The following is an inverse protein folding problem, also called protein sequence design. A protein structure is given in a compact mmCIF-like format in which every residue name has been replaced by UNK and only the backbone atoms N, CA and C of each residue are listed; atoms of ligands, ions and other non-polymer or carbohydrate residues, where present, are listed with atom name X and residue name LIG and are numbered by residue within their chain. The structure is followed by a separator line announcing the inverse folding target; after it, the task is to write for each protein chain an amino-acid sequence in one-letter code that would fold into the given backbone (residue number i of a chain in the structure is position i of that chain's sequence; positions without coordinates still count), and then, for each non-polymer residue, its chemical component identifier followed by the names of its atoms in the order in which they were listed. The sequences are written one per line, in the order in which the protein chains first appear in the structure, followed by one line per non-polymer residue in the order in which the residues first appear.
data_IF_076515032434
#
_entry.id   IF_076515032434
#
_cell.length_a   1.000
_cell.length_b   1.000
_cell.length_c   1.000
_cell.angle_alpha   90.00
_cell.angle_beta   90.00
_cell.angle_gamma   90.00
#
_symmetry.space_group_name_H-M   'P 1'
#
loop_
_entity.id
_entity.type
_entity.pdbx_description
1 polymer ?
#
# COMPACT_ATOMS: atom_id res chain seq x y z
N UNK A 1 -41.13 -4.64 6.75
CA UNK A 1 -40.70 -4.62 5.37
C UNK A 1 -39.53 -3.96 4.83
N UNK A 2 -38.51 -3.73 4.78
CA UNK A 2 -37.23 -2.89 4.23
C UNK A 2 -37.70 -2.66 3.11
N UNK A 3 -37.46 -1.50 2.53
CA UNK A 3 -38.05 -0.92 0.80
C UNK A 3 -36.69 -1.53 0.25
N UNK A 4 -36.43 -1.55 -1.32
CA UNK A 4 -35.22 -2.10 -2.45
C UNK A 4 -34.55 -0.54 -2.73
N UNK A 5 -34.82 0.25 -1.56
CA UNK A 5 -33.66 1.58 -1.71
C UNK A 5 -33.05 1.90 -0.06
N UNK A 6 -32.77 0.64 0.21
CA UNK A 6 -31.32 0.46 1.02
C UNK A 6 -29.52 0.64 0.04
N UNK A 7 -29.69 1.97 -0.27
CA UNK A 7 -28.85 2.80 -0.99
C UNK A 7 -27.85 1.61 -0.82
N UNK A 8 -26.68 1.09 -1.80
CA UNK A 8 -25.46 0.13 -2.21
C UNK A 8 -24.59 1.14 -1.33
N UNK A 9 -24.17 0.71 0.37
CA UNK A 9 -23.47 1.20 0.39
C UNK A 9 -21.90 0.97 -0.34
N UNK A 10 -20.93 1.75 -0.08
CA UNK A 10 -19.34 1.46 -0.53
C UNK A 10 -19.17 0.13 0.46
N UNK A 11 -18.66 -0.32 -0.84
CA UNK A 11 -18.02 -1.59 -0.85
C UNK A 11 -16.90 -1.93 -0.91
N UNK A 12 -16.00 -0.85 -1.05
CA UNK A 12 -14.62 -0.59 -1.12
C UNK A 12 -14.08 0.42 -0.98
N UNK A 13 -12.56 0.22 -0.26
CA UNK A 13 -11.85 1.36 -0.52
C UNK A 13 -10.93 1.35 -1.66
N UNK A 14 -10.90 0.60 -2.75
CA UNK A 14 -10.16 0.37 -3.72
C UNK A 14 -10.74 1.24 -5.21
N UNK A 15 -10.17 1.83 -5.69
CA UNK A 15 -10.50 2.51 -7.26
C UNK A 15 -11.22 1.07 -7.72
N UNK A 16 -12.55 2.04 -8.91
CA UNK A 16 -13.02 2.79 -8.64
C UNK A 16 -14.19 3.10 -7.95
N UNK A 17 -13.65 4.25 -6.97
CA UNK A 17 -14.70 4.75 -6.21
C UNK A 17 -15.94 5.70 -6.83
N UNK A 18 -17.14 5.42 -5.73
CA UNK A 18 -18.04 6.18 -6.10
C UNK A 18 -18.09 7.48 -5.86
N UNK A 19 -19.05 8.23 -6.14
CA UNK A 19 -18.88 9.39 -6.37
C UNK A 19 -18.98 10.05 -4.80
N UNK A 20 -19.37 9.39 -3.61
CA UNK A 20 -19.35 10.63 -2.16
C UNK A 20 -17.40 10.10 -1.92
N UNK A 21 -17.36 8.83 -2.03
CA UNK A 21 -15.99 8.90 -1.75
C UNK A 21 -15.04 9.01 -2.26
N UNK A 22 -15.05 9.72 -3.44
CA UNK A 22 -14.09 10.47 -4.46
C UNK A 22 -14.47 11.88 -3.92
N UNK A 23 -15.78 12.72 -3.83
CA UNK A 23 -15.57 14.26 -2.50
C UNK A 23 -14.70 13.85 -1.36
N UNK A 24 -15.32 12.77 -0.67
CA UNK A 24 -14.47 12.82 0.75
C UNK A 24 -12.76 12.50 0.17
N UNK A 25 -12.59 11.82 -0.87
CA UNK A 25 -11.23 11.76 -1.03
C UNK A 25 -10.51 13.17 -1.59
N UNK A 26 -10.86 13.62 -2.21
CA UNK A 26 -10.72 15.58 -2.79
C UNK A 26 -10.34 16.00 -1.78
N UNK A 27 -11.55 16.29 -0.56
CA UNK A 27 -11.27 17.00 0.74
C UNK A 27 -9.86 16.48 1.55
N UNK A 28 -9.96 14.72 1.65
CA UNK A 28 -8.62 14.66 2.46
C UNK A 28 -7.27 14.62 2.26
N UNK A 29 -7.72 15.10 0.25
CA UNK A 29 -6.00 15.01 -0.09
C UNK A 29 -6.10 16.60 -0.27
N UNK A 30 -6.79 17.55 0.23
CA UNK A 30 -6.62 18.94 0.55
C UNK A 30 -6.31 19.28 2.08
N UNK A 31 -6.45 18.61 3.08
CA UNK A 31 -5.76 18.77 4.41
C UNK A 31 -7.10 19.30 4.85
N UNK A 32 -8.54 19.40 4.33
CA UNK A 32 -9.97 19.67 4.88
C UNK A 32 -10.38 19.16 5.73
N UNK A 33 -11.24 19.87 6.70
CA UNK A 33 -12.36 19.07 7.61
C UNK A 33 -13.65 19.35 6.86
N UNK A 34 -14.62 18.35 7.40
CA UNK A 34 -15.59 19.07 6.78
C UNK A 34 -16.24 20.52 6.47
N UNK A 35 -16.06 21.08 8.06
CA UNK A 35 -16.71 22.44 8.04
C UNK A 35 -15.63 23.40 7.24
N UNK A 36 -14.69 22.95 7.04
CA UNK A 36 -13.85 23.88 6.27
C UNK A 36 -14.48 23.57 4.36
N UNK A 37 -14.44 22.52 4.20
CA UNK A 37 -14.79 22.01 3.03
C UNK A 37 -16.20 22.83 2.73
N UNK A 38 -17.39 22.67 3.57
CA UNK A 38 -18.82 23.02 3.39
C UNK A 38 -18.33 24.96 3.24
N UNK A 39 -17.67 25.64 4.09
CA UNK A 39 -17.62 27.39 3.44
C UNK A 39 -16.65 27.39 2.23
N UNK A 40 -15.92 26.48 1.92
CA UNK A 40 -15.64 26.39 0.14
C UNK A 40 -16.57 26.27 -0.20
N UNK A 41 -17.63 24.99 -0.29
CA UNK A 41 -18.45 24.60 -0.98
C UNK A 41 -19.79 25.60 -0.96
N UNK A 42 -19.81 26.72 -0.22
CA UNK A 42 -20.89 27.54 0.43
C UNK A 42 -22.05 27.01 0.61
N UNK A 43 -22.02 25.63 1.52
CA UNK A 43 -23.29 24.58 1.85
C UNK A 43 -22.70 24.66 3.24
N UNK A 44 -24.03 23.96 4.29
CA UNK A 44 -24.32 23.60 5.34
C UNK A 44 -22.64 22.11 5.75
N UNK A 45 -22.20 22.26 6.77
CA UNK A 45 -21.59 21.17 6.84
C UNK A 45 -22.38 19.29 7.25
N UNK A 46 -23.77 19.96 7.19
CA UNK A 46 -24.41 18.47 6.91
C UNK A 46 -24.68 18.08 5.77
N UNK A 47 -24.82 19.29 4.91
CA UNK A 47 -24.88 18.81 3.67
C UNK A 47 -23.55 17.93 2.80
N UNK A 48 -22.61 18.60 3.11
CA UNK A 48 -20.88 17.86 3.09
C UNK A 48 -21.06 16.60 3.71
N UNK A 49 -21.41 16.14 5.00
CA UNK A 49 -21.91 14.90 5.69
C UNK A 49 -22.34 14.24 4.57
N UNK A 50 -23.86 14.87 4.13
CA UNK A 50 -24.46 14.13 3.41
C UNK A 50 -23.83 13.18 2.24
N UNK A 51 -23.54 14.37 1.82
CA UNK A 51 -22.73 14.40 0.36
C UNK A 51 -21.68 12.96 0.33
N UNK A 52 -20.85 13.39 1.20
CA UNK A 52 -19.70 12.18 1.37
C UNK A 52 -20.29 10.71 2.40
N UNK A 53 -21.59 10.28 2.43
CA UNK A 53 -22.03 9.86 3.08
C UNK A 53 -23.06 8.97 1.64
N UNK A 54 -23.09 9.32 0.46
CA UNK A 54 -23.92 8.74 -0.67
C UNK A 54 -25.85 9.10 0.11
N UNK A 55 -25.48 10.00 1.08
CA UNK A 55 -27.38 10.22 1.75
C UNK A 55 -27.51 11.41 0.80
N UNK A 56 -26.93 12.33 0.01
CA UNK A 56 -27.38 13.08 -0.59
C UNK A 56 -26.12 13.09 -2.29
N UNK A 57 -27.30 13.03 -3.53
CA UNK A 57 -26.14 13.51 -4.31
C UNK A 57 -25.69 15.11 -4.92
N UNK A 58 -24.58 14.90 -5.61
CA UNK A 58 -24.27 16.12 -6.03
C UNK A 58 -25.12 16.75 -7.07
N UNK A 59 -25.52 17.88 -6.79
CA UNK A 59 -25.81 19.03 -7.96
C UNK A 59 -24.84 19.30 -8.85
N UNK A 60 -25.27 19.88 -9.82
CA UNK A 60 -24.15 20.60 -10.62
C UNK A 60 -23.85 21.69 -10.05
N UNK A 61 -24.76 22.91 -8.85
CA UNK A 61 -23.69 24.11 -8.43
C UNK A 61 -23.04 23.05 -7.62
N UNK A 62 -23.22 22.17 -6.22
CA UNK A 62 -21.85 21.41 -5.98
C UNK A 62 -20.40 20.93 -6.49
N UNK A 63 -20.80 20.69 -7.84
CA UNK A 63 -19.72 20.12 -8.89
C UNK A 63 -18.82 21.12 -9.75
N UNK A 64 -19.60 22.46 -9.93
CA UNK A 64 -19.25 23.17 -10.33
C UNK A 64 -17.80 24.31 -9.08
N UNK A 65 -18.87 24.19 -8.01
CA UNK A 65 -17.96 24.54 -6.70
C UNK A 65 -16.18 23.80 -6.86
N UNK A 66 -16.56 22.30 -6.96
CA UNK A 66 -15.41 21.64 -6.65
C UNK A 66 -14.65 22.09 -7.98
N UNK A 67 -14.91 21.66 -8.76
CA UNK A 67 -14.03 22.27 -9.88
C UNK A 67 -13.24 23.92 -9.56
N UNK A 68 -14.22 24.78 -9.23
CA UNK A 68 -13.67 26.46 -8.96
C UNK A 68 -12.50 25.87 -7.74
N UNK A 69 -12.78 25.31 -6.49
CA UNK A 69 -12.51 25.31 -5.42
C UNK A 69 -10.65 24.32 -5.43
N UNK A 70 -11.21 22.88 -6.41
CA UNK A 70 -9.94 22.41 -5.90
C UNK A 70 -9.12 21.98 -7.50
N UNK A 71 -10.02 23.34 -8.89
CA UNK A 71 -9.25 23.02 -10.09
C UNK A 71 -9.20 21.88 -10.80
N UNK A 72 -10.01 20.85 -10.47
CA UNK A 72 -10.13 19.77 -11.40
C UNK A 72 -11.51 20.06 -12.14
N UNK A 73 -11.35 19.55 -13.13
CA UNK A 73 -12.46 18.96 -14.19
C UNK A 73 -13.39 18.55 -13.64
N UNK A 74 -15.04 18.72 -13.85
CA UNK A 74 -16.34 17.62 -13.61
C UNK A 74 -16.37 16.21 -14.40
N UNK A 75 -15.64 16.18 -15.06
CA UNK A 75 -15.50 14.63 -15.76
C UNK A 75 -14.18 14.49 -15.11
N UNK A 76 -13.50 14.61 -14.30
CA UNK A 76 -12.70 13.75 -13.42
C UNK A 76 -13.07 13.40 -11.82
N UNK A 77 -14.07 14.24 -11.71
CA UNK A 77 -15.53 13.77 -10.38
C UNK A 77 -15.74 12.45 -11.13
N UNK A 78 -16.36 12.72 -12.19
CA UNK A 78 -17.51 11.71 -12.36
C UNK A 78 -16.97 10.40 -13.21
N UNK A 79 -15.62 10.47 -13.48
CA UNK A 79 -14.65 9.62 -14.04
C UNK A 79 -14.02 8.93 -13.37
N UNK A 80 -13.87 9.34 -12.00
CA UNK A 80 -12.90 9.22 -11.21
C UNK A 80 -11.93 9.14 -11.53
N UNK A 81 -10.88 9.68 -12.31
CA UNK A 81 -9.97 10.23 -12.93
C UNK A 81 -8.93 11.60 -12.18
N UNK A 82 -9.14 11.32 -10.98
CA UNK A 82 -8.80 13.00 -10.49
C UNK A 82 -7.49 12.82 -9.98
N UNK A 83 -6.68 14.07 -10.04
CA UNK A 83 -5.14 14.14 -9.57
C UNK A 83 -4.97 14.70 -8.15
N UNK A 84 -5.29 13.23 -7.69
CA UNK A 84 -5.36 13.37 -5.59
C UNK A 84 -3.51 14.31 -5.57
N UNK A 85 -2.51 14.08 -5.83
CA UNK A 85 -1.47 14.70 -6.02
C UNK A 85 -1.73 15.87 -6.25
N UNK A 86 -2.22 16.27 -7.82
CA UNK A 86 -2.31 17.59 -8.00
C UNK A 86 -3.08 18.54 -6.68
N UNK A 87 -4.07 18.25 -6.39
CA UNK A 87 -5.03 19.00 -5.21
C UNK A 87 -4.07 18.60 -3.84
N UNK A 88 -3.87 17.64 -3.34
CA UNK A 88 -2.94 17.84 -2.23
C UNK A 88 -1.53 18.82 -2.38
N UNK A 89 -1.04 18.77 -3.43
CA UNK A 89 0.04 19.90 -3.74
C UNK A 89 -0.55 21.45 -3.89
N UNK A 90 -1.60 21.95 -4.53
CA UNK A 90 -2.62 23.32 -4.08
C UNK A 90 -2.57 23.53 -2.75
N UNK A 91 -2.84 22.73 -1.81
CA UNK A 91 -3.38 22.92 -0.56
C UNK A 91 -2.42 22.72 0.06
N UNK A 92 -1.06 22.66 -0.17
CA UNK A 92 0.12 22.12 0.76
C UNK A 92 -0.03 20.82 2.32
N UNK A 93 -0.65 19.98 1.36
CA UNK A 93 -0.79 18.83 2.35
C UNK A 93 -0.24 17.77 2.35
N UNK A 94 1.20 18.09 2.32
CA UNK A 94 2.07 16.77 2.29
C UNK A 94 1.79 15.42 2.84
N UNK A 95 1.34 15.46 3.94
CA UNK A 95 1.27 14.28 4.50
C UNK A 95 -0.13 13.83 4.82
N UNK A 96 0.04 12.80 3.87
CA UNK A 96 -1.40 11.62 2.95
C UNK A 96 -1.10 10.26 4.29
N UNK A 97 0.05 10.53 4.73
CA UNK A 97 0.56 8.55 5.29
C UNK A 97 0.77 9.33 6.94
N UNK A 98 0.53 8.32 8.15
CA UNK A 98 1.83 8.86 9.35
C UNK A 98 3.15 8.74 8.48
N UNK A 99 4.06 9.24 9.07
CA UNK A 99 5.44 9.49 8.78
C UNK A 99 6.29 7.93 8.87
N UNK A 100 5.66 7.09 9.43
CA UNK A 100 6.31 5.83 9.41
C UNK A 100 6.00 4.68 8.16
N UNK A 101 4.82 5.41 7.44
CA UNK A 101 4.77 4.58 6.55
C UNK A 101 5.22 5.84 4.93
N UNK A 102 5.64 7.09 5.08
CA UNK A 102 6.20 8.04 4.36
C UNK A 102 7.67 7.36 4.14
N UNK A 103 8.05 6.78 5.46
CA UNK A 103 10.03 6.97 5.75
C UNK A 103 10.30 5.67 5.04
N UNK A 104 11.37 5.78 3.32
CA UNK A 104 11.62 4.51 2.69
C UNK A 104 10.69 4.65 1.94
N UNK A 105 9.69 4.88 1.80
CA UNK A 105 8.46 4.66 0.63
C UNK A 105 9.31 4.08 -1.09
N UNK A 106 8.39 3.07 -1.43
CA UNK A 106 9.34 2.54 -2.78
C UNK A 106 8.41 1.61 -2.99
N UNK A 107 7.24 1.37 -2.45
CA UNK A 107 6.23 -0.02 -3.29
C UNK A 107 4.96 1.35 -3.57
N UNK A 108 4.48 0.87 -4.63
CA UNK A 108 3.44 1.48 -5.41
C UNK A 108 2.06 0.93 -4.52
N UNK A 109 0.97 1.69 -3.88
CA UNK A 109 -0.28 1.46 -3.10
C UNK A 109 -0.89 0.96 -3.77
N UNK A 110 -1.35 0.55 -5.41
CA UNK A 110 -1.81 -0.33 -6.05
C UNK A 110 -1.19 -2.18 -5.86
N UNK A 111 0.11 -2.15 -5.83
CA UNK A 111 0.40 -3.32 -5.64
C UNK A 111 -0.23 -4.21 -4.10
N UNK A 112 -0.93 -3.54 -3.34
CA UNK A 112 -1.17 -3.88 -2.22
C UNK A 112 -2.82 -4.42 -2.19
N UNK A 113 -3.68 -3.62 -3.36
CA UNK A 113 -4.94 -3.85 -3.45
C UNK A 113 -5.39 -5.56 -3.32
N UNK A 114 -4.75 -6.14 -3.69
CA UNK A 114 -5.38 -7.99 -3.63
C UNK A 114 -4.83 -8.27 -2.55
N UNK A 115 -4.31 -7.97 -1.62
CA UNK A 115 -4.59 -7.97 -0.24
C UNK A 115 -6.03 -7.56 0.44
N UNK A 116 -5.85 -5.98 0.36
CA UNK A 116 -7.24 -4.90 0.81
C UNK A 116 -8.19 -5.88 0.31
N UNK A 117 -8.62 -6.40 -0.89
CA UNK A 117 -10.10 -6.46 -1.15
C UNK A 117 -10.05 -7.95 -1.14
N UNK A 118 -8.97 -9.05 -0.93
CA UNK A 118 -8.74 -10.06 0.09
C UNK A 118 -9.76 -10.00 1.14
N UNK A 119 -8.90 -8.87 2.18
CA UNK A 119 -9.74 -8.36 3.86
C UNK A 119 -11.14 -8.78 3.01
N UNK A 120 -11.72 -7.29 2.48
CA UNK A 120 -12.86 -6.65 2.43
C UNK A 120 -13.58 -7.72 2.03
N UNK A 121 -13.45 -8.70 1.00
CA UNK A 121 -14.38 -9.71 0.97
C UNK A 121 -14.06 -10.92 1.83
N UNK A 122 -13.19 -10.99 2.84
CA UNK A 122 -12.97 -11.94 3.66
C UNK A 122 -14.25 -11.76 5.01
N UNK A 123 -13.69 -10.17 5.49
CA UNK A 123 -14.04 -9.92 6.86
C UNK A 123 -15.11 -8.21 6.55
N UNK A 124 -15.43 -8.11 5.39
CA UNK A 124 -16.26 -6.69 5.18
C UNK A 124 -15.47 -5.41 5.23
N UNK A 125 -15.96 -4.73 4.64
CA UNK A 125 -15.43 -2.94 4.45
C UNK A 125 -15.39 -2.23 6.08
N UNK A 126 -16.81 -2.56 6.33
CA UNK A 126 -16.60 -1.36 7.59
C UNK A 126 -15.66 -2.55 8.87
N UNK A 127 -15.26 -3.52 8.93
CA UNK A 127 -14.05 -4.37 9.76
C UNK A 127 -12.80 -3.90 9.28
N UNK A 128 -12.90 -3.76 7.90
CA UNK A 128 -11.55 -3.08 7.31
C UNK A 128 -11.31 -1.39 7.70
N UNK A 129 -12.24 -0.74 7.71
CA UNK A 129 -12.37 0.81 7.72
C UNK A 129 -11.67 0.52 9.31
N UNK A 130 -12.39 -0.41 10.04
CA UNK A 130 -11.94 0.01 11.87
C UNK A 130 -10.53 -0.63 11.87
N UNK A 131 -10.20 -1.36 11.42
CA UNK A 131 -8.42 -1.63 11.57
C UNK A 131 -7.73 -0.90 10.85
N UNK A 132 -7.65 -0.32 9.34
CA UNK A 132 -7.43 0.88 8.57
C UNK A 132 -7.14 2.10 10.12
N UNK A 133 -8.07 2.09 10.81
CA UNK A 133 -8.19 3.42 12.30
C UNK A 133 -7.31 3.20 13.05
N UNK A 134 -7.25 1.84 13.68
CA UNK A 134 -6.18 1.05 14.10
C UNK A 134 -4.69 2.01 14.15
N UNK A 135 -4.09 1.80 12.55
CA UNK A 135 -3.40 2.01 12.41
C UNK A 135 -3.05 3.45 12.03
N UNK A 136 -4.01 4.10 12.32
CA UNK A 136 -4.09 5.88 11.72
C UNK A 136 -4.20 6.03 10.18
N UNK A 137 -4.40 4.91 9.31
CA UNK A 137 -4.73 5.13 7.87
C UNK A 137 -6.10 5.59 7.16
N UNK A 138 -6.17 6.35 6.78
CA UNK A 138 -7.51 7.05 6.31
C UNK A 138 -7.77 6.13 5.06
N UNK A 139 -9.05 5.58 4.56
CA UNK A 139 -9.06 5.07 3.80
C UNK A 139 -9.34 5.59 2.48
N UNK A 140 -9.29 6.74 2.40
CA UNK A 140 -9.09 7.90 1.23
C UNK A 140 -7.47 7.95 0.72
N UNK A 141 -6.57 7.61 1.80
CA UNK A 141 -5.12 6.87 1.12
C UNK A 141 -5.29 5.65 -0.30
N UNK A 142 -6.27 5.26 -0.38
CA UNK A 142 -6.42 3.98 -1.07
C UNK A 142 -7.37 4.63 -2.84
N UNK A 143 -7.17 6.25 -2.57
CA UNK A 143 -7.77 6.61 -4.19
C UNK A 143 -6.47 7.16 -4.83
N UNK A 144 -5.42 7.24 -4.23
CA UNK A 144 -4.16 7.43 -5.21
C UNK A 144 -3.32 6.14 -5.19
N UNK A 145 -3.90 5.40 -6.49
CA UNK A 145 -2.87 4.24 -6.84
C UNK A 145 -1.14 4.12 -7.02
N UNK A 146 -1.19 5.46 -7.02
CA UNK A 146 0.83 5.38 -7.41
C UNK A 146 1.05 6.36 -6.04
N UNK A 147 0.72 6.23 -5.02
CA UNK A 147 0.85 6.23 -3.66
C UNK A 147 2.01 5.70 -3.33
N UNK A 148 3.54 6.48 -2.63
CA UNK A 148 4.40 5.06 -2.64
C UNK A 148 4.10 4.80 -1.05
N UNK A 149 4.08 4.03 -0.47
CA UNK A 149 4.28 3.27 0.94
C UNK A 149 5.41 2.31 1.03
N UNK A 150 5.83 2.67 2.26
CA UNK A 150 6.99 1.92 2.81
C UNK A 150 7.03 0.19 3.35
N UNK A 151 7.39 -0.49 3.62
CA UNK A 151 7.44 -1.81 3.76
C UNK A 151 6.58 -2.17 5.47
N UNK A 152 6.40 -1.01 6.04
CA UNK A 152 6.19 -0.87 7.15
C UNK A 152 4.94 -0.72 7.12
N UNK A 153 4.31 -0.61 6.19
CA UNK A 153 2.60 -0.51 5.14
C UNK A 153 2.35 -1.92 5.41
N UNK A 154 2.98 -2.35 4.83
CA UNK A 154 2.58 -3.63 3.96
C UNK A 154 2.05 -4.56 5.56
N UNK A 155 3.80 -4.38 6.32
CA UNK A 155 3.58 -5.39 7.21
C UNK A 155 2.08 -5.23 8.29
N UNK A 156 1.79 -3.96 8.16
CA UNK A 156 0.51 -3.96 9.73
C UNK A 156 -0.39 -4.10 8.75
N UNK A 157 -0.32 -4.18 7.39
CA UNK A 157 -1.26 -4.97 6.65
C UNK A 157 -1.86 -6.64 7.14
N UNK A 158 -0.49 -6.98 6.33
CA UNK A 158 -0.85 -8.37 6.89
C UNK A 158 -0.54 -9.06 8.61
N UNK A 159 -0.56 -8.09 9.22
CA UNK A 159 -0.92 -8.12 10.82
C UNK A 159 -1.92 -8.04 11.14
N UNK A 160 -2.29 -7.19 10.57
CA UNK A 160 -4.16 -6.83 10.52
C UNK A 160 -5.02 -8.13 9.87
N UNK A 161 -4.13 -8.84 8.77
CA UNK A 161 -4.75 -9.82 8.73
C UNK A 161 -4.98 -11.07 9.11
N UNK A 162 -3.45 -11.34 9.55
CA UNK A 162 -3.18 -12.51 10.66
C UNK A 162 -4.19 -12.13 12.17
N UNK A 163 -4.46 -11.03 12.51
CA UNK A 163 -5.08 -10.68 13.66
C UNK A 163 -7.06 -11.38 13.57
N UNK A 164 -7.06 -10.98 12.77
CA UNK A 164 -8.76 -10.95 11.91
C UNK A 164 -8.81 -12.42 11.32
N UNK A 165 -8.07 -13.18 11.18
CA UNK A 165 -8.12 -14.20 10.48
C UNK A 165 -8.32 -15.37 11.61
N UNK A 166 -9.18 -16.61 10.88
CA UNK A 166 -9.08 -18.14 11.51
C UNK A 166 -8.00 -18.28 12.03
N UNK A 167 -8.25 -19.54 13.05
CA UNK A 167 -6.89 -19.71 13.92
C UNK A 167 -5.68 -20.58 12.82
N UNK A 168 -6.62 -21.09 11.73
CA UNK A 168 -5.39 -21.70 10.44
C UNK A 168 -4.41 -20.81 9.89
N UNK A 169 -5.19 -19.66 9.91
CA UNK A 169 -4.26 -18.38 8.80
C UNK A 169 -3.07 -17.59 10.25
N UNK A 170 -3.59 -18.18 11.60
CA UNK A 170 -2.66 -17.41 12.50
C UNK A 170 -1.37 -18.50 12.63
N UNK A 171 -1.73 -19.95 12.35
CA UNK A 171 -1.22 -20.58 12.44
C UNK A 171 0.28 -20.54 11.64
N UNK A 172 -0.69 -20.76 9.83
CA UNK A 172 0.28 -20.45 8.92
C UNK A 172 1.37 -19.14 8.93
N UNK A 173 1.02 -18.07 9.26
CA UNK A 173 1.14 -16.58 9.10
C UNK A 173 2.70 -16.90 10.37
N UNK A 174 2.23 -17.26 11.67
CA UNK A 174 3.33 -17.67 12.60
C UNK A 174 3.96 -18.83 12.24
N UNK A 175 4.12 -19.60 11.82
CA UNK A 175 5.19 -20.56 10.64
C UNK A 175 6.28 -19.98 10.03
N UNK A 176 5.11 -18.72 8.95
CA UNK A 176 6.21 -18.07 8.53
C UNK A 176 7.14 -16.83 9.39
N UNK A 177 6.48 -16.36 10.12
CA UNK A 177 7.44 -15.55 11.14
C UNK A 177 8.66 -16.61 11.79
N UNK A 178 8.43 -17.76 11.96
CA UNK A 178 9.21 -19.02 12.53
C UNK A 178 9.95 -18.79 11.67
N UNK A 179 10.09 -18.87 10.01
CA UNK A 179 10.98 -19.42 9.46
C UNK A 179 12.05 -17.78 8.84
N UNK A 180 11.42 -16.65 9.05
CA UNK A 180 12.33 -15.63 9.16
C UNK A 180 12.82 -15.54 9.82
N UNK A 181 12.52 -15.67 11.23
CA UNK A 181 13.49 -15.53 12.73
C UNK A 181 14.75 -16.52 12.35
N UNK A 182 14.57 -17.85 11.32
CA UNK A 182 15.15 -19.19 11.69
C UNK A 182 16.16 -18.29 10.09
N UNK A 183 15.91 -17.53 9.19
CA UNK A 183 16.88 -16.99 8.43
C UNK A 183 17.15 -15.69 8.92
N UNK A 184 16.98 -14.88 9.55
CA UNK A 184 17.54 -13.68 10.40
C UNK A 184 18.76 -14.94 11.14
N UNK A 185 18.22 -14.99 12.05
CA UNK A 185 19.47 -15.91 13.01
C UNK A 185 20.74 -17.10 12.22
N UNK A 186 20.02 -17.20 10.88
CA UNK A 186 21.40 -17.60 10.16
C UNK A 186 22.26 -16.70 9.23
N UNK A 187 21.20 -15.69 9.53
CA UNK A 187 22.19 -14.40 8.31
C UNK A 187 23.30 -14.26 9.19
N UNK A 188 25.05 -13.95 8.50
CA UNK A 188 26.00 -13.48 9.31
C UNK A 188 25.53 -11.94 9.94
N UNK A 189 25.98 -11.61 11.64
CA UNK A 189 26.30 -11.18 11.93
C UNK A 189 26.43 -9.87 11.99
N UNK A 190 27.74 -9.78 11.14
CA UNK A 190 28.79 -8.86 10.24
C UNK A 190 28.24 -8.92 8.57
N UNK A 191 27.45 -8.08 8.75
CA UNK A 191 27.83 -7.05 7.28
C UNK A 191 29.25 -7.45 7.23
N UNK A 192 30.52 -7.52 6.67
CA UNK A 192 31.07 -6.73 6.31
C UNK A 192 31.43 -5.32 6.90
N UNK A 193 31.92 -4.51 6.92
CA UNK A 193 31.72 -3.21 7.19
C UNK A 193 33.49 -2.71 5.95
N UNK A 194 32.80 -2.97 4.36
CA UNK A 194 33.70 -3.02 3.62
C UNK A 194 33.55 -1.45 3.58
N UNK A 195 34.56 -0.68 3.31
CA UNK A 195 34.35 1.05 3.52
C UNK A 195 33.28 1.43 2.27
N UNK A 196 33.07 0.62 1.20
CA UNK A 196 32.13 0.98 -0.10
C UNK A 196 30.55 1.34 0.21
N UNK A 197 29.98 0.60 1.59
CA UNK A 197 28.89 0.58 1.86
C UNK A 197 28.55 2.00 2.78
N UNK A 198 29.79 2.47 3.10
CA UNK A 198 29.48 4.16 4.60
C UNK A 198 29.03 5.14 3.42
N UNK A 199 29.69 5.22 1.93
CA UNK A 199 29.72 5.74 1.57
C UNK A 199 28.44 6.43 0.17
N UNK A 200 27.49 6.66 0.40
CA UNK A 200 26.41 6.89 -0.70
C UNK A 200 26.63 7.54 -1.85
N UNK A 201 27.66 8.53 -1.94
CA UNK A 201 28.21 9.52 -2.94
C UNK A 201 28.70 8.05 -4.36
N UNK A 202 29.34 7.49 -3.62
CA UNK A 202 29.81 6.10 -4.16
C UNK A 202 28.88 5.05 -5.88
N UNK A 203 27.26 5.44 -4.88
CA UNK A 203 26.74 4.61 -5.62
C UNK A 203 26.07 5.63 -6.48
N UNK A 204 26.20 6.33 -6.82
CA UNK A 204 25.74 7.88 -7.69
C UNK A 204 25.36 6.98 -8.83
N UNK A 205 24.12 6.62 -9.50
CA UNK A 205 23.45 5.76 -10.33
C UNK A 205 23.29 7.30 -11.54
N UNK A 206 23.87 8.32 -11.66
CA UNK A 206 23.49 9.83 -12.14
C UNK A 206 24.99 10.38 -11.96
N UNK A 207 26.03 9.44 -12.88
CA UNK A 207 27.33 9.98 -13.27
C UNK A 207 26.81 10.00 -14.88
N UNK A 208 26.57 11.59 -15.47
CA UNK A 208 25.84 11.53 -17.06
C UNK A 208 27.52 11.41 -17.65
N UNK A 209 27.22 10.13 -18.08
CA UNK A 209 28.76 10.03 -19.17
C UNK A 209 29.73 8.95 -18.68
N UNK A 210 29.23 7.71 -18.47
CA UNK A 210 30.64 6.62 -18.98
C UNK A 210 29.88 5.44 -19.67
N UNK A 211 30.10 5.05 -20.46
CA UNK A 211 30.26 3.67 -21.29
C UNK A 211 29.21 2.73 -20.67
N UNK A 212 27.80 2.84 -21.52
CA UNK A 212 26.85 1.51 -20.92
C UNK A 212 27.62 -0.15 -21.07
N UNK A 213 28.98 -0.20 -21.26
CA UNK A 213 29.82 -1.77 -21.54
C UNK A 213 30.45 -2.53 -20.48
N UNK A 214 30.35 -1.19 -19.37
CA UNK A 214 30.73 -1.57 -17.61
C UNK A 214 29.99 -2.55 -17.09
N UNK A 215 28.66 -2.97 -17.53
CA UNK A 215 27.49 -3.79 -17.18
C UNK A 215 28.38 -5.08 -16.82
N UNK A 216 29.19 -5.25 -17.16
CA UNK A 216 29.31 -6.61 -16.88
C UNK A 216 30.75 -6.48 -15.53
N UNK A 217 31.30 -5.61 -14.90
CA UNK A 217 32.12 -5.60 -14.27
C UNK A 217 31.48 -5.15 -12.30
N UNK A 218 30.25 -5.11 -12.64
CA UNK A 218 30.03 -5.05 -11.42
C UNK A 218 29.62 -5.78 -10.13
N UNK A 219 29.78 -6.17 -9.57
CA UNK A 219 29.94 -7.44 -8.62
C UNK A 219 28.46 -8.03 -7.95
N UNK A 220 27.71 -7.33 -8.49
CA UNK A 220 26.15 -7.79 -8.21
C UNK A 220 25.83 -8.14 -9.37
N UNK A 221 25.84 -8.18 -10.23
CA UNK A 221 25.62 -9.09 -11.60
C UNK A 221 26.38 -9.99 -11.57
N UNK A 222 27.53 -10.21 -11.15
CA UNK A 222 28.52 -11.38 -11.41
C UNK A 222 28.17 -12.52 -10.38
N UNK A 223 27.41 -11.61 -9.16
CA UNK A 223 26.90 -12.92 -7.57
C UNK A 223 25.84 -13.86 -7.87
N UNK A 224 24.78 -12.87 -8.68
CA UNK A 224 23.79 -13.11 -9.70
C UNK A 224 24.00 -14.58 -10.27
N UNK A 225 24.79 -13.97 -11.52
CA UNK A 225 24.57 -15.17 -12.78
C UNK A 225 25.55 -16.06 -12.08
N UNK A 226 26.66 -16.08 -11.67
CA UNK A 226 27.44 -17.30 -10.77
C UNK A 226 26.65 -18.12 -10.10
N UNK A 227 25.61 -17.80 -9.10
CA UNK A 227 24.80 -18.49 -8.54
C UNK A 227 23.60 -19.22 -9.21
N UNK A 228 23.39 -19.23 -10.63
CA UNK A 228 22.68 -19.20 -11.84
C UNK A 228 23.61 -20.22 -12.54
N UNK A 229 24.58 -20.32 -12.47
CA UNK A 229 25.53 -21.06 -13.44
C UNK A 229 25.93 -21.93 -12.97
N UNK A 230 26.21 -22.34 -11.14
CA UNK A 230 26.77 -23.03 -10.58
C UNK A 230 25.13 -23.94 -10.44
N UNK A 231 24.67 -24.98 -11.23
CA UNK A 231 23.87 -25.74 -11.41
C UNK A 231 24.32 -27.29 -10.00
N UNK A 232 24.72 -26.74 -8.85
CA UNK A 232 24.88 -27.89 -7.72
C UNK A 232 23.87 -28.10 -6.99
N UNK A 233 23.17 -29.53 -7.13
CA UNK A 233 22.02 -30.29 -6.57
C UNK A 233 22.19 -30.31 -4.93
N UNK A 234 20.82 -30.32 -4.58
CA UNK A 234 20.30 -30.41 -3.83
C UNK A 234 20.70 -31.66 -2.83
N UNK A 235 21.79 -31.15 -1.36
CA UNK A 235 21.79 -32.59 -0.66
C UNK A 235 20.61 -33.25 -0.60
N UNK A 236 20.60 -34.92 -0.58
CA UNK A 236 19.80 -35.93 -0.79
C UNK A 236 19.15 -35.94 0.84
N UNK A 237 18.10 -36.31 1.07
CA UNK A 237 17.53 -36.62 1.98
C UNK A 237 17.71 -38.29 3.17
N UNK A 238 18.24 -37.90 4.88
CA UNK A 238 18.91 -39.29 4.97
C UNK A 238 17.88 -40.74 5.09
N UNK A 239 17.73 -40.74 4.16
CA UNK A 239 17.00 -42.80 4.62
C UNK A 239 17.80 -43.55 3.43
N UNK A 240 19.11 -43.81 3.87
CA UNK A 240 19.95 -45.20 3.43
C UNK A 240 21.06 -45.50 4.09
N UNK A 241 21.11 -45.82 5.36
CA UNK A 241 22.20 -46.72 6.29
C UNK A 241 21.08 -47.45 6.82
N UNK A 242 20.97 -48.44 6.49
CA UNK A 242 20.15 -49.76 7.69
C UNK A 242 20.37 -51.22 6.75
N UNK A 243 21.35 -51.29 5.86
CA UNK A 243 21.05 -52.47 4.58
C UNK A 243 23.02 -53.26 4.85
N UNK A 244 23.41 -52.91 4.84
CA UNK A 244 25.15 -53.21 5.62
C UNK A 244 25.69 -53.86 6.74
N UNK A 245 24.80 -54.65 7.30
CA UNK A 245 25.50 -55.78 8.95
C UNK A 245 24.87 -56.65 8.95
N UNK A 246 24.61 -57.82 7.72
CA UNK A 246 24.75 -59.06 8.23
C UNK A 246 25.14 -59.95 6.62
N UNK A 247 26.24 -60.76 7.15
CA UNK A 247 26.94 -61.63 6.21
C UNK A 247 28.31 -61.44 5.96
N UNK A 248 28.93 -61.51 7.44
CA UNK A 248 30.40 -62.23 7.53
C UNK A 248 29.69 -63.79 8.28
#
# INVERSE_FOLDING_TARGET
MQTPAQIERSTSVIPPLAIPERIRAIRYFSGLNQTELSKLLECSQGTVSKLENGELEPTAFHLVRMRQVFGISIDAIVDGLIPYRSVSERFSNSSLLPSRYARGAGTKLKFLYPLVRAFEMRYGYERFLRELQKIGVKPAVFAEPELLVSTAFFHDLVEIYRECGPAEVKTFLGDVQKCVAIIQSSLPTTAPQTDEWVHPEKWNLLTTGTDDSSWGSRPYANAIVQGMRSGKALPSHPQQQRQKRVRA
#
